data_IF_437272443216
#
_entry.id   IF_437272443216
#
_cell.length_a   1.000
_cell.length_b   1.000
_cell.length_c   1.000
_cell.angle_alpha   90.00
_cell.angle_beta   90.00
_cell.angle_gamma   90.00
#
_symmetry.space_group_name_H-M   'P 1'
#
loop_
_entity.id
_entity.type
_entity.pdbx_description
1 polymer ?
#
# COMPACT_ATOMS: atom_id res chain seq x y z
N UNK A 1 13.46 -3.60 8.93
CA UNK A 1 12.29 -2.97 8.17
C UNK A 1 10.74 -3.75 7.96
N UNK A 2 9.89 -4.02 8.68
CA UNK A 2 8.81 -4.30 7.97
C UNK A 2 7.60 -3.67 7.52
N UNK A 3 6.98 -4.76 6.45
CA UNK A 3 5.75 -4.23 5.43
C UNK A 3 4.96 -4.99 4.88
N UNK A 4 4.14 -4.62 4.68
CA UNK A 4 3.24 -5.29 3.95
C UNK A 4 3.48 -5.26 1.99
N UNK A 5 3.60 -6.32 1.87
CA UNK A 5 3.63 -6.29 -0.07
C UNK A 5 2.44 -6.37 -0.39
N UNK A 6 1.59 -5.76 -1.56
CA UNK A 6 0.14 -5.85 -2.05
C UNK A 6 1.03 -6.07 -3.85
N UNK A 7 0.85 -7.42 -4.35
CA UNK A 7 0.77 -7.59 -5.63
C UNK A 7 -0.74 -7.27 -6.28
N UNK A 8 -1.20 -7.15 -7.42
CA UNK A 8 -2.36 -6.91 -7.80
C UNK A 8 -1.81 -7.52 -9.29
N UNK A 9 -2.76 -8.51 -10.30
CA UNK A 9 -2.62 -9.17 -11.41
C UNK A 9 -4.03 -9.34 -12.20
N UNK A 10 -3.84 -8.82 -13.18
CA UNK A 10 -5.00 -9.02 -14.12
C UNK A 10 -4.51 -10.74 -14.85
N UNK A 11 -5.06 -11.83 -14.36
CA UNK A 11 -5.17 -12.82 -14.71
C UNK A 11 -6.13 -13.00 -15.91
N UNK A 12 -7.16 -12.44 -15.80
CA UNK A 12 -8.63 -12.83 -16.92
C UNK A 12 -8.33 -11.73 -18.21
N UNK A 13 -6.98 -11.11 -18.18
CA UNK A 13 -6.71 -9.95 -19.45
C UNK A 13 -7.84 -9.60 -19.69
N UNK A 14 -8.53 -9.00 -18.76
CA UNK A 14 -9.30 -7.62 -18.88
C UNK A 14 -8.91 -6.06 -18.57
N UNK A 15 -7.89 -6.31 -18.73
CA UNK A 15 -7.32 -4.70 -18.64
C UNK A 15 -7.63 -3.79 -17.11
N UNK A 16 -7.72 -5.31 -15.77
CA UNK A 16 -8.05 -4.40 -14.74
C UNK A 16 -7.29 -5.91 -13.93
N UNK A 17 -6.90 -5.59 -12.66
CA UNK A 17 -6.28 -6.10 -11.71
C UNK A 17 -7.90 -6.91 -10.82
N UNK A 18 -7.33 -8.25 -11.11
CA UNK A 18 -8.78 -9.25 -10.18
C UNK A 18 -8.06 -9.78 -9.40
N UNK A 19 -6.70 -10.60 -9.01
CA UNK A 19 -6.06 -11.35 -8.03
C UNK A 19 -5.22 -9.89 -7.29
N UNK A 20 -4.96 -10.63 -6.20
CA UNK A 20 -4.53 -9.66 -5.09
C UNK A 20 -3.56 -11.17 -4.09
N UNK A 21 -2.52 -10.28 -3.86
CA UNK A 21 -1.63 -11.52 -3.28
C UNK A 21 -0.92 -10.42 -2.19
N UNK A 22 -1.17 -10.39 -0.74
CA UNK A 22 -0.40 -9.79 0.01
C UNK A 22 0.64 -10.55 0.78
N UNK A 23 1.70 -10.52 1.48
CA UNK A 23 2.72 -10.90 2.01
C UNK A 23 3.55 -10.06 2.84
N UNK A 24 3.82 -10.44 4.00
CA UNK A 24 4.37 -9.91 5.27
C UNK A 24 6.13 -9.84 5.22
N UNK A 25 6.34 -9.31 4.94
CA UNK A 25 8.10 -9.01 5.18
C UNK A 25 8.95 -8.40 6.26
N UNK A 26 9.97 -8.92 6.60
CA UNK A 26 11.24 -8.40 7.41
C UNK A 26 12.32 -8.35 6.79
N UNK A 27 12.53 -7.05 6.34
CA UNK A 27 13.47 -6.32 5.10
C UNK A 27 13.34 -7.18 4.17
N UNK A 28 14.11 -7.83 3.12
CA UNK A 28 14.08 -8.40 1.98
C UNK A 28 13.49 -10.18 2.34
N UNK A 29 13.21 -10.62 3.62
CA UNK A 29 12.99 -11.47 4.11
C UNK A 29 11.53 -11.76 4.06
N UNK A 30 10.99 -12.48 3.02
CA UNK A 30 9.24 -13.23 3.09
C UNK A 30 9.12 -13.54 4.89
N UNK A 31 8.44 -13.33 5.51
CA UNK A 31 8.19 -13.98 7.15
C UNK A 31 7.19 -14.94 6.73
N UNK A 32 5.90 -14.43 5.72
CA UNK A 32 4.42 -15.15 5.23
C UNK A 32 3.56 -14.26 4.86
N UNK A 33 2.56 -15.30 4.10
CA UNK A 33 1.70 -14.68 3.24
C UNK A 33 0.56 -14.34 4.15
N UNK A 34 -0.77 -13.50 3.65
CA UNK A 34 -1.83 -13.43 4.64
C UNK A 34 -2.79 -14.57 4.86
N UNK A 35 -3.64 -15.05 5.68
CA UNK A 35 -3.84 -16.24 5.81
C UNK A 35 -5.22 -15.85 5.45
N UNK A 36 -6.29 -16.99 5.06
CA UNK A 36 -7.93 -16.46 4.63
C UNK A 36 -8.43 -15.60 5.43
N UNK A 37 -8.26 -15.33 6.78
CA UNK A 37 -9.19 -14.79 7.55
C UNK A 37 -8.45 -13.14 7.94
N UNK A 38 -7.14 -12.82 7.61
CA UNK A 38 -6.10 -11.57 7.23
C UNK A 38 -6.77 -11.28 6.02
N UNK A 39 -7.21 -11.75 5.01
CA UNK A 39 -7.81 -11.36 3.39
C UNK A 39 -8.89 -10.96 3.79
N UNK A 40 -9.78 -11.58 4.63
CA UNK A 40 -11.16 -10.83 4.87
C UNK A 40 -10.97 -9.07 5.32
N UNK A 41 -9.66 -9.14 6.36
CA UNK A 41 -9.41 -7.74 6.49
C UNK A 41 -8.95 -6.76 5.79
N UNK A 42 -8.07 -7.19 4.74
CA UNK A 42 -7.75 -6.32 3.70
C UNK A 42 -8.23 -6.37 2.54
N UNK A 43 -9.27 -6.61 3.08
CA UNK A 43 -10.47 -6.95 1.17
C UNK A 43 -10.16 -5.36 1.03
N UNK A 44 -11.04 -4.40 1.92
CA UNK A 44 -11.02 -2.87 1.68
C UNK A 44 -10.02 -2.23 1.22
N UNK A 45 -8.50 -2.51 2.04
CA UNK A 45 -6.98 -1.93 1.12
C UNK A 45 -7.13 -2.65 0.05
N UNK A 46 -7.15 -3.54 -0.52
CA UNK A 46 -6.64 -4.66 -1.89
C UNK A 46 -7.86 -4.10 -2.72
N UNK A 47 -9.13 -3.11 -2.53
CA UNK A 47 -9.96 -2.72 -3.79
C UNK A 47 -9.67 -1.74 -4.09
N UNK A 48 -9.04 -0.58 -2.43
CA UNK A 48 -8.39 0.61 -2.61
C UNK A 48 -7.22 0.68 -3.57
N UNK A 49 -6.52 0.02 -3.41
CA UNK A 49 -4.86 -0.86 -4.43
C UNK A 49 -5.44 -0.67 -5.59
N UNK A 50 -6.47 -1.75 -5.94
CA UNK A 50 -6.90 -1.59 -7.14
C UNK A 50 -7.49 -0.80 -8.32
N UNK A 51 -7.81 0.34 -7.46
CA UNK A 51 -8.27 1.76 -7.95
C UNK A 51 -7.00 2.47 -8.31
N UNK A 52 -5.98 2.07 -7.74
CA UNK A 52 -4.55 2.57 -8.11
C UNK A 52 -4.35 2.01 -9.42
N UNK A 53 -4.48 1.65 -10.67
CA UNK A 53 -4.09 0.94 -11.93
C UNK A 53 -3.25 0.11 -11.86
N UNK A 54 -2.36 -0.32 -10.46
CA UNK A 54 -0.51 -0.37 -10.27
C UNK A 54 -0.93 -1.92 -10.17
N UNK A 55 -1.06 -2.99 -11.01
CA UNK A 55 -1.40 -4.73 -11.72
C UNK A 55 -0.37 -4.84 -12.47
N UNK A 56 -0.38 -5.93 -12.85
CA UNK A 56 0.35 -7.11 -13.56
C UNK A 56 -0.17 -7.52 -14.38
N UNK A 57 0.08 -7.60 -15.89
CA UNK A 57 -0.52 -8.72 -16.38
C UNK A 57 -0.37 -10.15 -16.65
N UNK A 58 -0.95 -11.25 -16.19
CA UNK A 58 -1.43 -12.21 -15.69
C UNK A 58 -0.42 -12.64 -14.39
N UNK A 59 0.28 -13.36 -14.19
CA UNK A 59 1.06 -13.80 -13.07
C UNK A 59 2.27 -13.18 -12.34
N UNK A 60 2.58 -11.99 -13.12
CA UNK A 60 3.50 -11.13 -13.06
C UNK A 60 3.70 -10.36 -12.00
N UNK A 61 4.87 -10.04 -11.10
CA UNK A 61 4.68 -9.26 -9.65
C UNK A 61 5.75 -8.20 -10.11
N UNK A 62 6.26 -7.82 -10.66
CA UNK A 62 6.80 -6.66 -10.98
C UNK A 62 6.63 -5.33 -10.20
N UNK A 63 5.46 -5.05 -10.78
CA UNK A 63 4.58 -4.27 -9.93
C UNK A 63 3.63 -4.65 -8.53
N UNK A 64 4.01 -4.06 -7.70
CA UNK A 64 3.31 -4.03 -6.34
C UNK A 64 4.03 -2.77 -5.45
N UNK A 65 2.73 -3.21 -4.32
CA UNK A 65 3.21 -1.61 -3.47
C UNK A 65 3.71 -2.28 -1.93
N UNK A 66 5.04 -1.24 -2.01
CA UNK A 66 5.35 -1.93 -0.73
C UNK A 66 4.78 -0.73 0.54
N UNK A 67 4.21 -0.77 1.93
CA UNK A 67 3.43 0.14 2.54
C UNK A 67 4.00 -0.29 4.04
N UNK A 68 4.44 0.67 4.97
CA UNK A 68 5.00 0.40 6.21
C UNK A 68 4.88 2.05 6.95
N UNK A 69 4.72 1.49 8.19
CA UNK A 69 4.70 2.25 9.76
C UNK A 69 5.98 2.81 9.68
N UNK A 70 6.05 3.90 11.01
CA UNK A 70 7.31 4.07 11.61
C UNK A 70 6.96 4.99 12.58
N UNK A 71 7.88 4.66 13.42
CA UNK A 71 7.77 5.48 14.92
C UNK A 71 8.49 5.93 15.54
N UNK A 72 9.17 6.93 14.85
CA UNK A 72 10.55 7.80 15.26
C UNK A 72 10.58 8.26 16.90
N UNK A 73 9.31 8.67 17.44
CA UNK A 73 9.44 8.68 18.64
C UNK A 73 9.71 7.32 19.49
N UNK A 74 9.26 6.28 19.27
CA UNK A 74 9.71 5.04 19.74
C UNK A 74 8.27 4.61 21.34
N UNK A 75 6.97 5.26 21.26
CA UNK A 75 6.17 5.20 22.11
C UNK A 75 5.37 4.41 21.42
N UNK A 76 5.04 4.07 20.71
CA UNK A 76 4.46 2.76 20.18
C UNK A 76 3.20 2.64 18.66
N UNK A 77 3.31 3.85 18.61
CA UNK A 77 1.87 4.41 17.62
C UNK A 77 3.23 4.70 16.22
N UNK A 78 1.98 4.40 15.19
CA UNK A 78 2.53 4.81 14.08
C UNK A 78 2.41 6.38 13.76
N UNK A 79 3.70 7.16 13.68
CA UNK A 79 3.85 8.29 13.61
C UNK A 79 3.75 8.27 11.92
N UNK A 80 3.93 7.78 11.12
CA UNK A 80 4.22 8.12 9.82
C UNK A 80 4.45 6.71 8.68
N UNK A 81 3.54 6.56 7.76
CA UNK A 81 3.07 5.48 7.05
C UNK A 81 3.67 6.16 5.53
N UNK A 82 4.30 5.47 4.79
CA UNK A 82 4.73 5.70 4.05
C UNK A 82 4.40 4.36 2.66
N UNK A 83 4.28 4.55 1.67
CA UNK A 83 4.03 3.70 0.33
C UNK A 83 5.47 3.91 -1.01
N UNK A 84 5.77 2.86 -1.32
CA UNK A 84 6.25 3.24 -2.19
C UNK A 84 5.80 1.72 -3.52
N UNK A 85 5.27 2.09 -4.51
CA UNK A 85 4.92 1.86 -5.82
C UNK A 85 6.26 1.58 -6.72
N UNK A 86 6.51 0.27 -6.48
CA UNK A 86 7.10 -0.64 -7.14
C UNK A 86 7.21 -0.99 -8.67
N UNK A 87 8.14 -0.93 -9.69
CA UNK A 87 8.04 -0.95 -11.37
C UNK A 87 9.24 -2.23 -11.35
N UNK A 88 9.52 -3.19 -10.91
CA UNK A 88 10.84 -3.83 -10.54
C UNK A 88 11.32 -3.68 -9.81
N UNK A 89 12.85 -3.34 -10.20
CA UNK A 89 13.87 -2.26 -8.68
C UNK A 89 13.68 -1.37 -8.83
N UNK A 90 13.03 -0.57 -9.45
CA UNK A 90 12.80 0.80 -9.34
C UNK A 90 11.48 1.13 -8.60
N UNK A 91 11.52 2.47 -7.94
CA UNK A 91 10.24 3.07 -6.94
C UNK A 91 9.72 4.05 -8.03
N UNK A 92 8.67 3.69 -8.38
CA UNK A 92 8.11 4.15 -9.71
C UNK A 92 7.38 5.75 -9.08
N UNK A 93 6.56 5.44 -7.53
CA UNK A 93 6.13 6.21 -7.04
C UNK A 93 6.15 6.28 -5.56
N UNK A 94 6.33 7.36 -5.00
CA UNK A 94 6.41 7.50 -3.54
C UNK A 94 5.15 8.31 -2.62
N UNK A 95 4.23 8.07 -1.53
CA UNK A 95 3.60 8.33 -1.14
C UNK A 95 3.99 8.17 0.34
N UNK A 96 3.28 9.31 1.68
CA UNK A 96 3.27 9.37 2.67
C UNK A 96 2.45 9.92 3.28
N UNK A 97 1.54 9.61 4.32
CA UNK A 97 0.86 10.42 5.45
C UNK A 97 1.44 10.34 6.59
N UNK A 98 1.46 11.24 7.56
CA UNK A 98 2.00 12.05 8.52
C UNK A 98 0.90 12.11 9.84
N UNK A 99 1.31 11.64 10.91
CA UNK A 99 0.32 11.84 12.47
C UNK A 99 1.64 12.66 12.73
N UNK A 100 1.38 14.36 12.94
CA UNK A 100 2.37 15.03 13.30
C UNK A 100 2.71 15.67 15.28
N UNK A 101 1.18 15.29 15.26
CA UNK A 101 0.62 15.46 17.13
C UNK A 101 0.44 14.79 17.43
N UNK A 102 0.66 13.47 16.78
CA UNK A 102 0.59 12.11 17.44
C UNK A 102 -1.09 11.56 18.27
N UNK A 103 -1.75 12.37 17.37
CA UNK A 103 -3.33 12.43 18.00
C UNK A 103 -4.16 11.20 17.73
N UNK A 104 -3.37 10.42 16.66
CA UNK A 104 -3.95 9.56 15.85
C UNK A 104 -4.84 9.60 14.79
N UNK A 105 -5.11 11.31 13.91
CA UNK A 105 -5.21 11.49 13.08
C UNK A 105 -3.51 11.51 11.90
N UNK A 106 -4.56 12.04 10.43
CA UNK A 106 -3.27 12.15 9.78
C UNK A 106 -3.22 13.73 9.04
N UNK A 107 -2.20 14.50 9.32
CA UNK A 107 -2.27 15.95 8.94
C UNK A 107 -1.85 16.25 7.53
N UNK A 108 -1.02 15.43 7.30
CA UNK A 108 0.06 15.55 6.13
C UNK A 108 -0.12 14.25 5.42
N UNK A 109 -0.28 14.69 3.99
CA UNK A 109 -0.59 13.56 2.88
C UNK A 109 0.06 13.82 2.07
N UNK A 110 1.15 13.17 1.76
CA UNK A 110 2.00 13.47 0.26
C UNK A 110 1.44 12.12 -0.33
N UNK A 111 0.86 12.63 -1.90
CA UNK A 111 0.47 11.62 -2.86
C UNK A 111 1.13 12.37 -4.09
N UNK A 112 2.40 11.34 -4.65
CA UNK A 112 1.70 11.95 -6.48
C UNK A 112 0.97 11.22 -7.20
N UNK A 113 1.01 11.02 -8.86
CA UNK A 113 -0.18 10.20 -9.18
C UNK A 113 0.17 8.84 -9.15
N UNK A 114 -0.31 8.28 -7.70
CA UNK A 114 -0.56 6.91 -7.63
C UNK A 114 -1.45 6.03 -7.76
N UNK A 115 -2.68 6.88 -8.46
CA UNK A 115 -3.37 5.89 -9.65
C UNK A 115 -3.06 5.93 -11.06
N UNK A 116 -2.25 6.37 -11.31
CA UNK A 116 -1.44 6.55 -12.91
C UNK A 116 -2.64 6.69 -13.84
N UNK A 117 -3.61 7.84 -13.44
CA UNK A 117 -4.04 8.42 -14.40
C UNK A 117 -3.07 10.06 -15.32
N UNK A 118 -2.17 9.94 -15.17
CA UNK A 118 -1.56 11.30 -15.55
C UNK A 118 -1.49 12.45 -14.62
N UNK A 119 -2.19 12.64 -13.83
CA UNK A 119 -2.42 14.08 -12.94
C UNK A 119 -2.55 13.69 -11.04
N UNK A 120 -1.78 14.47 -10.78
CA UNK A 120 -1.12 14.47 -9.15
C UNK A 120 -2.47 15.08 -8.45
N UNK A 121 -3.14 14.91 -7.80
CA UNK A 121 -4.48 15.34 -7.49
C UNK A 121 -5.38 14.75 -6.35
N UNK A 122 -6.01 15.22 -6.05
CA UNK A 122 -7.25 15.25 -4.70
C UNK A 122 -7.84 13.82 -4.85
N UNK A 123 -7.86 13.29 -5.87
CA UNK A 123 -8.64 11.71 -5.82
C UNK A 123 -7.05 10.94 -5.57
N UNK A 124 -5.67 11.42 -6.02
CA UNK A 124 -4.40 10.49 -5.36
C UNK A 124 -4.39 10.43 -3.71
N UNK A 125 -4.87 11.60 -3.51
CA UNK A 125 -4.55 11.90 -1.65
C UNK A 125 -5.86 11.47 -0.85
N UNK A 126 -6.91 11.09 -1.63
CA UNK A 126 -8.16 10.20 -0.88
C UNK A 126 -7.57 8.63 -0.69
N UNK A 127 -6.87 8.27 -2.23
CA UNK A 127 -6.76 6.47 -1.91
C UNK A 127 -5.20 6.73 -1.14
N UNK A 128 -4.04 7.36 -0.87
CA UNK A 128 -3.24 7.29 -0.43
C UNK A 128 -4.03 7.52 0.90
N UNK A 129 -5.06 8.22 1.61
CA UNK A 129 -5.21 8.41 2.83
C UNK A 129 -6.00 7.00 3.27
N UNK A 130 -7.27 6.78 2.42
CA UNK A 130 -7.64 5.30 2.30
C UNK A 130 -6.91 4.14 2.53
N UNK A 131 -5.69 3.65 1.59
CA UNK A 131 -4.36 3.03 2.28
C UNK A 131 -3.71 2.97 2.97
N UNK A 132 -3.56 4.24 3.82
CA UNK A 132 -3.22 4.34 5.03
C UNK A 132 -4.09 3.96 6.26
N UNK A 133 -5.15 4.26 6.13
CA UNK A 133 -6.03 4.23 7.54
C UNK A 133 -6.57 2.53 7.33
N UNK A 134 -6.63 2.08 6.56
CA UNK A 134 -7.11 0.42 6.08
C UNK A 134 -5.62 -0.23 6.69
N UNK A 135 -4.29 0.12 6.38
CA UNK A 135 -3.17 -0.67 6.65
C UNK A 135 -2.98 -0.52 8.41
N UNK A 136 -3.07 0.64 8.92
CA UNK A 136 -2.89 1.09 10.36
C UNK A 136 -4.42 0.09 11.09
N UNK A 137 -5.36 -0.53 10.34
CA UNK A 137 -6.02 -1.42 11.53
C UNK A 137 -5.29 -2.73 11.34
N UNK A 138 -4.86 -3.08 10.89
CA UNK A 138 -3.91 -4.59 10.49
C UNK A 138 -2.80 -4.69 11.49
N UNK A 139 -2.41 -3.41 12.10
CA UNK A 139 -1.51 -3.42 13.06
C UNK A 139 -0.25 -4.75 12.73
N UNK A 140 0.20 -4.37 11.70
CA UNK A 140 1.35 -4.56 10.95
C UNK A 140 2.68 -3.39 10.86
#
# INVERSE_FOLDING_TARGET
MRYLQVVAQDRSAQGVGDFLLFRFYEDDRLLREATAAELLRLKVLGKTYLKCAWFNIGEGEERHLRIFSQNPSGDGTAETVRLHFHDGAQIAYKAAAHDQDNDGRLEVILSSDVDNDGHSNRTDRSRVTALVKQYLQINW
#
